data_IF_841830084141
#
_entry.id   IF_841830084141
#
_cell.length_a   1.000
_cell.length_b   1.000
_cell.length_c   1.000
_cell.angle_alpha   90.00
_cell.angle_beta   90.00
_cell.angle_gamma   90.00
#
_symmetry.space_group_name_H-M   'P 1'
#
loop_
_entity.id
_entity.type
_entity.pdbx_description
1 polymer ?
#
# COMPACT_ATOMS: atom_id res chain seq x y z
N UNK A 1 15.79 27.36 -60.21
CA UNK A 1 16.53 26.76 -58.73
C UNK A 1 15.45 27.07 -57.78
N UNK A 2 14.29 28.00 -57.62
CA UNK A 2 13.50 28.18 -56.18
C UNK A 2 12.96 26.77 -55.79
N UNK A 3 12.86 26.20 -56.47
CA UNK A 3 12.16 24.61 -55.91
C UNK A 3 13.06 23.20 -55.28
N UNK A 4 14.61 23.34 -55.22
CA UNK A 4 15.25 22.61 -54.65
C UNK A 4 15.84 23.32 -53.00
N UNK A 5 15.99 24.78 -53.20
CA UNK A 5 15.70 25.27 -52.18
C UNK A 5 14.57 25.22 -51.20
N UNK A 6 13.35 25.26 -51.45
CA UNK A 6 12.64 25.27 -50.93
C UNK A 6 12.03 23.97 -50.23
N UNK A 7 12.81 22.72 -51.24
CA UNK A 7 12.65 21.58 -50.37
C UNK A 7 14.20 20.76 -49.47
N UNK A 8 15.16 21.55 -49.71
CA UNK A 8 16.34 21.65 -48.37
C UNK A 8 15.84 22.52 -47.65
N UNK A 9 14.90 23.45 -47.22
CA UNK A 9 14.51 24.26 -46.32
C UNK A 9 13.36 23.53 -45.53
N UNK A 10 12.32 22.95 -46.08
CA UNK A 10 11.71 21.53 -45.75
C UNK A 10 11.94 20.66 -45.21
N UNK A 11 12.91 19.76 -45.25
CA UNK A 11 13.57 18.86 -45.12
C UNK A 11 14.23 19.29 -43.59
N UNK A 12 15.17 20.38 -43.70
CA UNK A 12 15.76 20.92 -42.73
C UNK A 12 14.97 21.44 -41.25
N UNK A 13 13.71 22.01 -41.74
CA UNK A 13 12.80 22.19 -40.65
C UNK A 13 11.71 20.90 -40.00
N UNK A 14 11.52 19.58 -41.25
CA UNK A 14 10.93 18.55 -40.52
C UNK A 14 12.20 18.00 -39.79
N UNK A 15 13.57 17.94 -40.02
CA UNK A 15 14.28 17.27 -39.24
C UNK A 15 14.42 17.94 -38.05
N UNK A 16 14.15 19.00 -37.97
CA UNK A 16 14.76 19.87 -36.67
C UNK A 16 13.49 20.17 -36.07
N UNK A 17 12.22 19.49 -36.23
CA UNK A 17 10.94 19.16 -35.70
C UNK A 17 11.15 17.93 -34.98
N UNK A 18 11.45 16.83 -35.88
CA UNK A 18 11.77 15.10 -35.87
C UNK A 18 12.78 15.56 -34.49
N UNK A 19 13.78 16.69 -34.58
CA UNK A 19 14.97 15.84 -33.35
C UNK A 19 14.89 16.71 -32.05
N UNK A 20 13.28 17.83 -32.11
CA UNK A 20 12.95 18.21 -30.76
C UNK A 20 12.16 17.40 -30.44
N UNK A 21 10.77 17.07 -31.61
CA UNK A 21 10.09 15.90 -30.75
C UNK A 21 10.92 14.46 -30.07
N UNK A 22 11.55 13.51 -30.57
CA UNK A 22 12.26 12.84 -30.17
C UNK A 22 13.19 13.56 -28.93
N UNK A 23 13.61 14.84 -28.81
CA UNK A 23 13.87 15.07 -27.39
C UNK A 23 13.22 15.18 -26.29
N UNK A 24 12.09 15.59 -26.47
CA UNK A 24 11.03 15.42 -26.21
C UNK A 24 10.40 13.95 -24.90
N UNK A 25 10.46 13.36 -26.70
CA UNK A 25 10.52 11.68 -25.98
C UNK A 25 10.88 11.32 -24.86
N UNK A 26 12.17 11.10 -25.40
CA UNK A 26 13.68 10.66 -24.59
C UNK A 26 13.94 11.69 -23.29
N UNK A 27 13.40 12.88 -22.95
CA UNK A 27 13.04 13.41 -21.67
C UNK A 27 11.62 12.76 -20.89
N UNK A 28 10.65 12.90 -21.84
CA UNK A 28 9.67 11.59 -21.04
C UNK A 28 9.98 10.34 -20.54
N UNK A 29 10.43 9.66 -21.00
CA UNK A 29 10.90 8.71 -21.16
C UNK A 29 12.14 8.37 -19.78
N UNK A 30 12.72 9.47 -19.83
CA UNK A 30 13.79 9.37 -18.51
C UNK A 30 12.96 9.72 -17.27
N UNK A 31 12.31 10.54 -17.60
CA UNK A 31 11.32 11.44 -16.50
C UNK A 31 10.55 9.77 -15.68
N UNK A 32 9.81 9.44 -16.26
CA UNK A 32 9.11 8.36 -16.17
C UNK A 32 9.59 7.07 -15.81
N UNK A 33 11.33 7.23 -16.29
CA UNK A 33 11.61 5.64 -15.63
C UNK A 33 12.32 6.02 -14.15
N UNK A 34 12.51 7.25 -14.12
CA UNK A 34 12.81 8.06 -12.46
C UNK A 34 11.82 7.85 -11.70
N UNK A 35 10.63 8.48 -11.84
CA UNK A 35 9.66 8.28 -11.61
C UNK A 35 9.14 7.08 -10.87
N UNK A 36 9.09 6.02 -12.07
CA UNK A 36 8.80 4.34 -11.69
C UNK A 36 9.60 3.84 -10.74
N UNK A 37 10.87 3.97 -10.59
CA UNK A 37 12.34 3.74 -9.73
C UNK A 37 11.45 4.49 -8.34
N UNK A 38 11.51 5.55 -8.51
CA UNK A 38 11.04 6.48 -7.27
C UNK A 38 9.85 5.70 -6.45
N UNK A 39 8.67 5.24 -7.45
CA UNK A 39 7.58 4.72 -6.60
C UNK A 39 7.69 3.55 -6.13
N UNK A 40 9.12 2.64 -6.98
CA UNK A 40 9.06 0.89 -6.32
C UNK A 40 9.89 1.30 -5.06
N UNK A 41 10.69 2.20 -4.85
CA UNK A 41 11.71 2.54 -3.65
C UNK A 41 10.90 3.28 -2.68
N UNK A 42 9.78 4.04 -2.57
CA UNK A 42 8.94 4.67 -1.94
C UNK A 42 8.01 3.85 -1.45
N UNK A 43 7.63 2.83 -2.71
CA UNK A 43 6.62 1.27 -1.71
C UNK A 43 7.53 0.45 -1.18
N UNK A 44 8.68 0.74 -0.78
CA UNK A 44 9.77 -0.40 0.11
C UNK A 44 10.05 0.39 1.12
N UNK A 45 10.67 1.44 0.85
CA UNK A 45 10.30 2.68 2.41
C UNK A 45 9.09 2.34 3.16
N UNK A 46 7.84 2.44 2.27
CA UNK A 46 6.90 2.32 3.20
C UNK A 46 6.37 1.09 3.98
N UNK A 47 6.47 0.02 3.56
CA UNK A 47 6.19 -1.01 4.49
C UNK A 47 7.40 -1.43 5.15
N UNK A 48 8.65 -1.58 4.76
CA UNK A 48 9.62 -1.49 5.65
C UNK A 48 9.97 -0.66 7.09
N UNK A 49 9.19 0.63 6.96
CA UNK A 49 8.54 1.78 8.07
C UNK A 49 7.52 1.30 9.04
N UNK A 50 6.43 0.57 8.15
CA UNK A 50 5.14 0.17 8.74
C UNK A 50 5.64 -1.71 9.56
N UNK A 51 6.59 -2.35 8.57
CA UNK A 51 6.96 -3.21 9.66
C UNK A 51 8.01 -3.09 11.15
N UNK A 52 8.52 -1.80 10.57
CA UNK A 52 9.70 -1.33 11.90
C UNK A 52 8.89 -0.67 13.13
N UNK A 53 7.84 0.04 12.69
CA UNK A 53 6.94 0.79 13.74
C UNK A 53 6.33 -0.75 14.51
N UNK A 54 5.25 -1.94 13.56
CA UNK A 54 4.78 -2.62 14.39
C UNK A 54 5.65 -3.50 15.09
N UNK A 55 7.07 -3.61 14.90
CA UNK A 55 7.94 -4.30 15.62
C UNK A 55 8.54 -3.98 16.93
N UNK A 56 8.87 -2.53 16.58
CA UNK A 56 9.05 -1.59 17.58
C UNK A 56 8.19 -1.33 18.79
N UNK A 57 6.66 -1.08 18.45
CA UNK A 57 5.52 -0.87 18.94
C UNK A 57 4.81 -2.67 20.21
N UNK A 58 5.91 -3.77 19.39
CA UNK A 58 5.23 -4.76 20.00
C UNK A 58 6.65 -4.98 21.09
N UNK A 59 7.82 -4.82 20.73
CA UNK A 59 8.68 -4.61 21.81
C UNK A 59 8.41 -3.39 23.03
N UNK A 60 7.75 -2.34 22.75
CA UNK A 60 7.49 -1.71 23.86
C UNK A 60 6.52 -2.41 24.62
N UNK A 61 5.29 -2.90 23.85
CA UNK A 61 4.36 -3.74 24.55
C UNK A 61 4.92 -4.79 25.11
N UNK A 62 5.69 -5.09 24.88
CA UNK A 62 6.38 -6.76 25.57
C UNK A 62 7.11 -6.07 27.28
N UNK A 63 7.59 -5.26 26.53
CA UNK A 63 8.89 -4.82 28.15
C UNK A 63 7.85 -4.00 29.41
N UNK A 64 6.84 -3.02 28.52
CA UNK A 64 5.39 -2.13 29.28
C UNK A 64 4.67 -2.79 30.31
N UNK A 65 4.31 -3.92 29.55
CA UNK A 65 3.02 -4.29 30.02
C UNK A 65 3.47 -6.11 31.23
N UNK A 66 4.24 -6.45 31.05
CA UNK A 66 4.35 -6.88 32.76
C UNK A 66 4.91 -5.92 33.85
N UNK A 67 4.72 -4.62 34.03
CA UNK A 67 4.69 -3.29 34.91
C UNK A 67 3.59 -2.63 35.02
N UNK A 68 2.81 -2.65 33.81
CA UNK A 68 1.31 -2.36 34.19
C UNK A 68 0.37 -3.60 34.44
N UNK A 69 0.90 -4.55 34.25
CA UNK A 69 -0.13 -5.59 34.55
C UNK A 69 -0.25 -6.68 36.01
N UNK A 70 1.25 -6.16 36.50
CA UNK A 70 1.36 -7.06 37.77
C UNK A 70 1.52 -8.42 37.44
N UNK A 71 3.00 -8.55 36.63
CA UNK A 71 3.41 -9.66 36.05
C UNK A 71 2.33 -10.92 35.98
N UNK A 72 1.07 -10.56 35.05
CA UNK A 72 0.37 -11.41 34.63
C UNK A 72 -0.92 -12.21 35.46
N UNK A 73 -0.23 -11.44 36.91
CA UNK A 73 -1.34 -12.14 38.10
C UNK A 73 -2.57 -12.21 37.55
N UNK A 74 -3.28 -11.22 37.47
CA UNK A 74 -4.70 -11.47 37.12
C UNK A 74 -5.13 -12.29 36.25
N UNK A 75 -6.25 -12.83 36.76
CA UNK A 75 -6.93 -14.10 35.71
C UNK A 75 -7.46 -13.60 34.31
N UNK A 76 -6.63 -13.94 33.19
CA UNK A 76 -7.27 -13.95 31.64
C UNK A 76 -6.31 -12.75 31.11
N UNK A 77 -5.66 -11.76 32.10
CA UNK A 77 -4.47 -10.91 31.50
C UNK A 77 -3.52 -11.87 30.71
N UNK A 78 -2.89 -13.05 30.75
CA UNK A 78 -1.97 -13.40 30.03
C UNK A 78 -2.65 -14.13 28.52
N UNK A 79 -3.50 -14.34 28.78
CA UNK A 79 -4.88 -15.04 27.83
C UNK A 79 -5.13 -13.77 26.80
N UNK A 80 -5.47 -12.64 27.39
CA UNK A 80 -5.40 -11.49 26.39
C UNK A 80 -4.16 -10.87 25.47
N UNK A 81 -2.95 -10.76 26.12
CA UNK A 81 -1.87 -10.65 25.78
C UNK A 81 -1.71 -11.45 24.63
N UNK A 82 -1.73 -12.77 24.94
CA UNK A 82 -1.23 -13.83 23.76
C UNK A 82 -1.85 -13.90 23.21
N UNK A 83 -3.51 -13.71 22.65
CA UNK A 83 -4.26 -13.02 21.88
C UNK A 83 -3.72 -11.90 21.13
N UNK A 84 -3.63 -10.79 22.16
CA UNK A 84 -3.30 -9.59 20.77
C UNK A 84 -1.69 -9.67 20.63
N UNK A 85 -0.67 -10.73 20.70
CA UNK A 85 0.37 -10.52 20.14
C UNK A 85 0.24 -11.79 19.03
N UNK A 86 -1.01 -12.81 19.14
CA UNK A 86 -1.20 -13.27 17.75
C UNK A 86 -1.84 -12.46 16.74
N UNK A 87 -2.45 -11.61 16.98
CA UNK A 87 -3.03 -10.63 16.03
C UNK A 87 -1.75 -9.90 14.99
N UNK A 88 -1.55 -9.39 16.33
CA UNK A 88 0.21 -8.75 15.89
C UNK A 88 0.90 -9.50 15.14
N UNK A 89 1.58 -10.24 15.18
CA UNK A 89 2.38 -11.43 14.57
C UNK A 89 1.85 -11.69 13.30
N UNK A 90 -0.10 -11.91 13.05
CA UNK A 90 -0.59 -11.98 11.91
C UNK A 90 -0.63 -10.57 11.13
N UNK A 91 -0.67 -9.79 11.75
CA UNK A 91 -0.45 -8.32 10.39
C UNK A 91 1.39 -8.09 10.33
N UNK A 92 2.25 -8.23 11.23
CA UNK A 92 3.21 -8.47 10.97
C UNK A 92 3.77 -9.22 9.49
N UNK A 93 3.06 -10.33 9.44
CA UNK A 93 3.25 -11.43 8.47
C UNK A 93 2.56 -11.11 7.20
N UNK A 94 1.34 -10.57 7.47
CA UNK A 94 0.81 -9.83 6.76
C UNK A 94 1.76 -8.80 5.18
N UNK A 95 2.52 -7.87 6.52
CA UNK A 95 3.06 -6.33 5.98
C UNK A 95 4.32 -6.88 5.23
N UNK A 96 4.99 -7.99 5.74
CA UNK A 96 5.92 -8.68 5.68
C UNK A 96 6.08 -9.56 4.16
N UNK A 97 4.78 -10.46 3.96
CA UNK A 97 4.62 -11.02 2.84
C UNK A 97 4.59 -9.98 1.87
N UNK A 98 3.72 -8.66 1.69
CA UNK A 98 3.66 -8.16 0.90
C UNK A 98 5.09 -6.87 0.83
N UNK A 99 6.01 -6.89 1.59
CA UNK A 99 7.18 -6.27 1.30
C UNK A 99 8.38 -7.08 0.66
N UNK A 100 7.76 -8.76 1.14
CA UNK A 100 8.85 -9.46 0.32
C UNK A 100 7.94 -9.91 -1.48
N UNK A 101 6.89 -9.49 -1.43
CA UNK A 101 6.56 -9.19 -2.81
C UNK A 101 7.10 -8.13 -3.64
N UNK A 102 7.27 -7.06 -3.43
CA UNK A 102 7.79 -6.05 -3.84
C UNK A 102 9.18 -6.00 -3.73
N UNK A 103 10.20 -6.55 -3.01
CA UNK A 103 11.31 -6.87 -3.21
C UNK A 103 11.62 -7.83 -4.21
N UNK A 104 11.00 -9.03 -4.16
CA UNK A 104 11.09 -9.77 -5.68
C UNK A 104 10.58 -9.32 -6.84
N UNK A 105 9.81 -8.25 -7.15
CA UNK A 105 8.96 -7.47 -8.10
C UNK A 105 10.16 -7.71 -9.47
N UNK A 106 10.21 -8.08 -10.47
CA UNK A 106 10.71 -8.40 -11.38
C UNK A 106 9.97 -7.25 -12.40
N UNK A 107 10.48 -6.42 -12.68
CA UNK A 107 9.55 -5.13 -13.88
C UNK A 107 9.92 -5.53 -15.16
N UNK A 108 9.76 -5.64 -16.12
CA UNK A 108 10.17 -5.32 -17.49
C UNK A 108 10.93 -4.25 -18.17
N UNK A 109 11.90 -4.63 -19.10
CA UNK A 109 12.94 -3.47 -19.43
C UNK A 109 11.92 -2.59 -19.99
N UNK A 110 10.91 -2.83 -20.57
CA UNK A 110 10.15 -1.47 -21.45
C UNK A 110 9.56 -0.93 -20.83
N UNK A 111 9.46 0.42 -20.91
CA UNK A 111 8.60 1.42 -19.92
C UNK A 111 7.19 0.95 -19.81
N UNK A 112 6.58 1.20 -20.99
CA UNK A 112 5.24 0.98 -20.82
C UNK A 112 4.56 -0.38 -20.53
N UNK A 113 5.26 -1.34 -20.49
CA UNK A 113 5.26 -2.66 -20.01
C UNK A 113 5.07 -2.39 -18.60
N UNK A 114 6.38 -1.85 -18.04
CA UNK A 114 6.73 -1.45 -16.51
C UNK A 114 6.03 -1.11 -15.99
N UNK A 115 5.15 0.13 -16.47
CA UNK A 115 4.08 1.05 -15.83
C UNK A 115 2.53 0.29 -15.79
N UNK A 116 2.46 -0.97 -16.86
CA UNK A 116 1.20 -1.32 -16.93
C UNK A 116 1.08 -2.64 -15.67
N UNK A 117 2.53 -3.04 -15.66
CA UNK A 117 2.62 -4.00 -14.79
C UNK A 117 2.53 -3.33 -13.26
N UNK A 118 2.86 -2.29 -12.81
CA UNK A 118 3.06 -1.63 -11.55
C UNK A 118 1.90 -1.04 -11.08
N UNK A 119 0.92 -0.89 -12.06
CA UNK A 119 -0.45 -0.77 -11.98
C UNK A 119 -1.33 -1.39 -11.62
N UNK A 120 -1.13 -2.82 -12.26
CA UNK A 120 -2.25 -4.29 -11.79
C UNK A 120 -1.87 -4.29 -10.43
N UNK A 121 -0.31 -4.48 -10.22
CA UNK A 121 0.30 -4.77 -8.99
C UNK A 121 0.08 -3.33 -7.87
N UNK A 122 -0.21 -2.20 -8.18
CA UNK A 122 -0.97 -1.42 -7.17
C UNK A 122 -2.59 -1.59 -6.53
N UNK A 123 -3.40 -1.96 -7.86
CA UNK A 123 -4.79 -2.44 -7.66
C UNK A 123 -5.07 -3.63 -7.21
N UNK A 124 -4.03 -4.79 -7.56
CA UNK A 124 -4.07 -5.96 -7.07
C UNK A 124 -3.69 -5.25 -4.90
N UNK A 125 -2.58 -4.62 -5.20
CA UNK A 125 -2.14 -4.35 -3.54
C UNK A 125 -3.21 -3.99 -2.94
N UNK A 126 -4.18 -2.37 -3.89
CA UNK A 126 -5.40 -1.66 -2.75
C UNK A 126 -6.56 -3.15 -2.24
N UNK A 127 -6.75 -4.29 -3.53
CA UNK A 127 -7.56 -4.88 -3.48
C UNK A 127 -7.39 -5.95 -1.89
N UNK A 128 -6.15 -6.30 -1.84
CA UNK A 128 -6.00 -7.28 -0.89
C UNK A 128 -5.50 -6.76 0.56
N UNK A 129 -5.24 -5.26 0.57
CA UNK A 129 -5.46 -4.28 1.61
C UNK A 129 -6.53 -4.31 2.51
N UNK A 130 -8.04 -3.93 1.66
CA UNK A 130 -8.93 -3.67 1.86
C UNK A 130 -9.41 -5.17 2.28
N UNK A 131 -9.44 -6.36 1.84
CA UNK A 131 -10.17 -7.60 1.98
C UNK A 131 -9.54 -7.79 3.33
N UNK A 132 -8.30 -7.79 3.75
CA UNK A 132 -7.26 -8.26 4.33
C UNK A 132 -7.68 -7.05 6.01
N UNK A 133 -8.33 -6.16 6.02
CA UNK A 133 -9.02 -5.34 7.06
C UNK A 133 -10.34 -5.90 6.78
N UNK A 134 -11.00 -6.05 6.39
CA UNK A 134 -12.31 -6.56 6.14
C UNK A 134 -12.23 -8.04 7.11
N UNK A 135 -11.38 -9.04 6.90
CA UNK A 135 -11.41 -10.35 7.33
C UNK A 135 -10.57 -10.06 8.89
N UNK A 136 -9.44 -9.19 8.92
CA UNK A 136 -9.06 -9.32 10.13
C UNK A 136 -9.95 -8.75 11.39
N UNK A 137 -10.45 -7.41 10.83
CA UNK A 137 -11.67 -7.58 11.89
C UNK A 137 -12.65 -7.86 12.27
N UNK A 138 -13.22 -8.69 11.33
CA UNK A 138 -14.08 -10.07 11.67
C UNK A 138 -13.48 -10.86 12.27
N UNK A 139 -12.21 -11.64 11.83
CA UNK A 139 -11.55 -12.41 12.55
C UNK A 139 -11.68 -11.48 14.29
N UNK A 140 -10.63 -10.77 14.52
CA UNK A 140 -10.85 -9.79 15.79
C UNK A 140 -11.97 -10.15 16.75
N UNK A 141 -13.08 -9.83 16.10
CA UNK A 141 -14.94 -9.70 16.81
C UNK A 141 -14.61 -11.08 17.15
N UNK A 142 -14.59 -12.07 16.44
CA UNK A 142 -14.81 -13.54 16.52
C UNK A 142 -14.14 -14.20 17.85
N UNK A 143 -12.99 -14.06 17.62
CA UNK A 143 -11.88 -14.59 18.51
C UNK A 143 -11.96 -13.87 19.71
N UNK A 144 -12.27 -12.32 19.97
CA UNK A 144 -12.30 -11.44 21.04
C UNK A 144 -13.42 -11.90 21.50
N UNK A 145 -14.55 -12.97 20.93
CA UNK A 145 -15.86 -13.48 21.51
C UNK A 145 -15.54 -14.60 22.14
N UNK A 146 -15.52 -15.62 21.32
CA UNK A 146 -15.40 -17.05 21.49
C UNK A 146 -14.74 -17.63 22.40
N UNK A 147 -13.75 -17.00 22.37
CA UNK A 147 -12.88 -17.62 23.66
C UNK A 147 -12.58 -16.89 24.88
N UNK A 148 -13.60 -15.90 25.26
CA UNK A 148 -14.10 -15.38 26.37
C UNK A 148 -15.58 -16.02 27.13
N UNK A 149 -15.60 -16.83 26.22
CA UNK A 149 -16.76 -17.87 27.06
C UNK A 149 -18.17 -17.40 26.83
N UNK A 150 -18.63 -16.16 26.77
CA UNK A 150 -19.73 -15.30 26.84
C UNK A 150 -20.65 -14.98 25.21
N UNK A 151 -20.03 -16.17 24.48
CA UNK A 151 -20.78 -16.01 23.03
C UNK A 151 -21.26 -15.07 22.31
N UNK A 152 -22.38 -14.85 22.04
CA UNK A 152 -23.41 -13.54 21.74
C UNK A 152 -23.64 -12.59 22.81
N UNK A 153 -23.79 -13.74 24.22
CA UNK A 153 -24.61 -12.89 25.15
C UNK A 153 -23.55 -11.54 25.74
N UNK A 154 -24.75 -10.71 25.59
CA UNK A 154 -24.30 -9.00 26.49
C UNK A 154 -23.76 -8.06 25.32
N UNK A 155 -23.93 -8.51 23.69
CA UNK A 155 -23.48 -7.69 22.78
C UNK A 155 -24.23 -6.52 22.95
N UNK A 156 -25.29 -5.93 22.98
CA UNK A 156 -26.40 -5.15 23.18
C UNK A 156 -26.17 -4.49 24.47
N UNK A 157 -25.20 -4.76 25.49
CA UNK A 157 -24.53 -3.77 26.13
C UNK A 157 -24.40 -2.51 25.95
N UNK A 158 -24.45 -0.95 26.55
CA UNK A 158 -24.38 -0.03 25.95
C UNK A 158 -23.04 0.32 25.86
N UNK A 159 -21.84 -0.25 26.50
CA UNK A 159 -20.53 -0.33 26.62
C UNK A 159 -20.20 -0.90 25.57
N UNK A 160 -20.20 -2.07 25.22
CA UNK A 160 -19.90 -3.37 24.14
C UNK A 160 -20.64 -2.80 22.72
N UNK A 161 -21.42 -2.14 22.97
CA UNK A 161 -22.31 -1.36 21.50
C UNK A 161 -21.52 -0.03 21.06
N UNK A 162 -20.82 0.17 22.06
CA UNK A 162 -20.23 1.84 22.05
C UNK A 162 -18.70 1.57 21.42
N UNK A 163 -18.04 0.59 21.85
CA UNK A 163 -16.86 -0.32 21.71
C UNK A 163 -16.84 -0.81 20.06
N UNK A 164 -18.12 -1.20 20.23
CA UNK A 164 -18.29 -2.08 18.43
C UNK A 164 -18.36 -0.82 17.40
N UNK A 165 -18.82 0.37 17.79
CA UNK A 165 -19.08 1.41 16.44
C UNK A 165 -18.05 2.33 16.74
N UNK A 166 -16.99 2.04 17.88
CA UNK A 166 -15.93 2.73 17.81
C UNK A 166 -15.20 2.23 16.89
N UNK A 167 -14.89 1.14 17.19
CA UNK A 167 -14.36 0.20 16.68
C UNK A 167 -14.84 -0.37 14.61
N UNK A 168 -16.00 -0.08 14.55
CA UNK A 168 -16.10 -0.33 13.08
C UNK A 168 -15.68 1.43 12.49
N UNK A 169 -16.15 2.24 13.46
CA UNK A 169 -16.01 3.38 12.47
C UNK A 169 -14.19 3.67 12.36
N UNK A 170 -13.13 3.00 13.14
CA UNK A 170 -11.63 2.80 13.15
C UNK A 170 -11.50 1.84 11.90
N UNK A 171 -12.22 0.77 11.44
CA UNK A 171 -11.87 0.07 10.69
C UNK A 171 -12.30 1.25 9.13
N UNK A 172 -13.59 1.49 9.21
CA UNK A 172 -13.97 2.04 7.99
C UNK A 172 -13.06 3.00 7.66
N UNK A 173 -12.57 4.10 8.69
CA UNK A 173 -11.19 5.21 8.34
C UNK A 173 -10.37 4.63 7.80
N UNK A 174 -9.80 3.56 8.17
CA UNK A 174 -8.49 2.82 7.90
C UNK A 174 -9.05 2.47 6.24
N UNK A 175 -9.97 1.76 5.78
CA UNK A 175 -10.09 1.13 4.70
C UNK A 175 -10.26 2.72 3.80
N UNK A 176 -11.20 4.01 4.47
CA UNK A 176 -10.74 4.71 3.19
C UNK A 176 -9.75 5.51 3.21
N UNK A 177 -8.86 5.58 4.33
CA UNK A 177 -7.45 6.12 3.92
C UNK A 177 -6.64 4.96 3.15
N UNK A 178 -6.68 3.43 2.98
CA UNK A 178 -5.72 2.89 1.84
C UNK A 178 -6.66 2.86 0.24
N UNK A 179 -7.99 3.06 0.71
CA UNK A 179 -8.73 3.22 -0.52
C UNK A 179 -7.99 4.59 -1.12
N UNK A 180 -8.27 5.71 -0.70
CA UNK A 180 -7.64 7.11 -0.89
C UNK A 180 -6.14 7.21 -1.60
N UNK A 181 -5.04 6.83 -0.55
CA UNK A 181 -4.03 6.69 -0.93
C UNK A 181 -3.54 5.70 -2.23
N UNK A 182 -3.98 4.90 -2.42
CA UNK A 182 -3.76 4.03 -3.95
C UNK A 182 -4.57 4.26 -4.62
N UNK A 183 -5.64 5.11 -4.76
CA UNK A 183 -6.29 5.50 -5.84
C UNK A 183 -5.90 6.65 -6.29
N UNK A 184 -5.46 7.65 -5.28
CA UNK A 184 -4.42 9.12 -5.95
C UNK A 184 -3.08 8.09 -6.65
N UNK A 185 -2.52 7.16 -6.69
CA UNK A 185 -1.24 6.60 -6.73
C UNK A 185 -1.44 6.10 -7.99
N UNK A 186 -2.50 6.08 -8.63
CA UNK A 186 -3.23 4.56 -9.63
C UNK A 186 -3.73 5.43 -10.78
N UNK A 187 -4.18 6.72 -10.27
CA UNK A 187 -4.57 8.01 -11.08
C UNK A 187 -3.27 8.99 -11.73
N UNK A 188 -2.21 8.90 -10.73
CA UNK A 188 -0.66 9.54 -11.22
C UNK A 188 -0.07 8.47 -12.88
N UNK A 189 -0.32 7.26 -12.08
CA UNK A 189 0.64 6.51 -12.86
C UNK A 189 -0.13 6.03 -14.13
N UNK A 190 -1.66 6.47 -14.26
CA UNK A 190 -2.86 5.78 -15.69
C UNK A 190 -2.20 7.45 -16.49
N UNK A 191 -2.02 8.91 -15.64
CA UNK A 191 -2.31 9.71 -16.72
C UNK A 191 -0.69 9.81 -17.09
N UNK A 192 0.56 9.31 -16.12
CA UNK A 192 1.80 8.96 -17.52
C UNK A 192 2.10 8.19 -18.18
N UNK A 193 0.77 6.89 -18.22
CA UNK A 193 1.04 6.18 -19.14
C UNK A 193 -0.01 6.88 -20.13
N UNK A 194 -0.95 7.78 -20.05
CA UNK A 194 -1.48 8.24 -21.20
C UNK A 194 -0.43 9.30 -22.17
N UNK A 195 0.32 10.09 -21.30
CA UNK A 195 0.94 10.93 -21.55
C UNK A 195 1.69 10.31 -22.61
N UNK A 196 2.65 9.60 -22.30
CA UNK A 196 3.58 8.47 -22.66
C UNK A 196 2.80 7.85 -24.16
N UNK A 197 1.88 7.40 -24.11
CA UNK A 197 1.09 7.14 -25.52
C UNK A 197 0.50 7.91 -26.43
N UNK A 198 0.26 9.63 -25.74
CA UNK A 198 0.04 10.26 -26.59
C UNK A 198 1.18 10.91 -27.22
N UNK A 199 2.42 11.13 -27.00
CA UNK A 199 3.78 11.30 -27.76
C UNK A 199 4.29 10.15 -28.65
#
# INVERSE_FOLDING_TARGET
MELDDLKNQWQQESEKLSREQHKDISAIEQLLTHKTADLVSAMKAKYEKIITMMLGSMLLMILVFPILSDGFSYPGSAYGFAKCMFFYVLLIAFYWLKFRSILHLTLSDFLQERMTQLLQVLKRSRRIEIIFCIVFYVALLTVGRFFYGKGLAGLFTLQMSGFFLLSLIFAISMIWLIGYRHTRQIKELKQYLEEYKAA
#
